data_IF_627591746987
#
_entry.id   IF_627591746987
#
_cell.length_a   1.000
_cell.length_b   1.000
_cell.length_c   1.000
_cell.angle_alpha   90.00
_cell.angle_beta   90.00
_cell.angle_gamma   90.00
#
_symmetry.space_group_name_H-M   'P 1'
#
loop_
_entity.id
_entity.type
_entity.pdbx_description
1 polymer ?
#
# COMPACT_ATOMS: atom_id res chain seq x y z
N UNK A 1 -2.93 -14.49 17.74
CA UNK A 1 -2.79 -13.06 17.03
C UNK A 1 -3.58 -12.78 15.83
N UNK A 2 -3.90 -11.82 15.52
CA UNK A 2 -4.59 -11.06 14.45
C UNK A 2 -3.52 -10.26 13.78
N UNK A 3 -3.57 -10.36 12.45
CA UNK A 3 -2.89 -9.61 11.28
C UNK A 3 -3.26 -8.40 11.21
N UNK A 4 -2.86 -7.25 11.29
CA UNK A 4 -3.15 -5.78 11.65
C UNK A 4 -3.22 -5.05 9.91
N UNK A 5 -4.75 -4.76 9.65
CA UNK A 5 -5.15 -4.55 8.84
C UNK A 5 -4.68 -3.39 7.77
N UNK A 6 -4.21 -3.44 7.13
CA UNK A 6 -3.63 -1.46 6.72
C UNK A 6 -4.20 -1.25 5.32
N UNK A 7 -4.59 -0.11 5.55
CA UNK A 7 -5.03 0.54 3.91
C UNK A 7 -3.83 1.29 3.52
N UNK A 8 -3.57 0.99 1.81
CA UNK A 8 -2.67 1.61 1.32
C UNK A 8 -3.51 2.98 -0.24
N UNK A 9 -3.49 4.01 0.29
CA UNK A 9 -3.86 5.03 -0.40
C UNK A 9 -2.73 5.35 -1.49
N UNK A 10 -3.22 5.31 -2.44
CA UNK A 10 -2.09 5.67 -3.61
C UNK A 10 -2.97 6.06 -4.86
N UNK A 11 -2.14 6.95 -6.06
CA UNK A 11 -2.35 7.49 -6.95
C UNK A 11 -3.16 8.65 -6.83
N UNK A 12 -4.76 8.76 -7.44
CA UNK A 12 -5.67 10.07 -7.22
C UNK A 12 -5.49 10.96 -8.30
N UNK A 13 -6.05 12.33 -8.65
CA UNK A 13 -6.17 13.25 -9.45
C UNK A 13 -4.84 13.72 -9.46
N UNK A 14 -4.11 13.69 -9.97
CA UNK A 14 -2.73 14.04 -9.69
C UNK A 14 -1.64 13.89 -11.07
N UNK A 15 -0.97 14.91 -11.45
CA UNK A 15 0.02 14.66 -12.23
C UNK A 15 1.03 13.42 -11.78
N UNK A 16 0.99 13.09 -10.30
CA UNK A 16 2.23 12.21 -10.08
C UNK A 16 1.23 10.79 -9.50
N UNK A 17 0.31 10.92 -10.24
CA UNK A 17 -0.92 9.42 -10.35
C UNK A 17 0.26 8.24 -10.09
N UNK A 18 1.02 8.11 -11.35
CA UNK A 18 1.88 6.82 -11.29
C UNK A 18 3.29 6.60 -10.41
N UNK A 19 3.30 7.71 -10.30
CA UNK A 19 4.41 7.63 -9.02
C UNK A 19 3.82 7.40 -7.71
N UNK A 20 3.01 8.29 -7.33
CA UNK A 20 1.91 7.48 -6.43
C UNK A 20 1.73 5.62 -6.09
N UNK A 21 1.34 5.32 -7.13
CA UNK A 21 1.47 3.66 -7.80
C UNK A 21 2.33 2.87 -7.40
N UNK A 22 3.54 3.60 -8.02
CA UNK A 22 5.00 2.68 -7.97
C UNK A 22 5.43 3.07 -6.54
N UNK A 23 5.67 3.87 -5.61
CA UNK A 23 5.55 4.17 -4.15
C UNK A 23 4.61 3.23 -3.20
N UNK A 24 3.08 3.38 -3.85
CA UNK A 24 2.65 1.91 -3.18
C UNK A 24 3.10 0.54 -3.04
N UNK A 25 3.59 0.20 -4.28
CA UNK A 25 3.70 -0.98 -4.51
C UNK A 25 5.14 -1.42 -3.71
N UNK A 26 6.14 -0.40 -3.67
CA UNK A 26 6.91 -0.73 -3.08
C UNK A 26 6.84 -0.88 -1.32
N UNK A 27 6.19 0.00 -0.83
CA UNK A 27 5.42 -0.18 0.42
C UNK A 27 5.06 -1.48 0.42
N UNK A 28 4.28 -1.94 0.15
CA UNK A 28 3.15 -3.23 -0.20
C UNK A 28 4.26 -3.94 0.02
N UNK A 29 5.74 -4.10 -0.92
CA UNK A 29 6.25 -5.18 -1.27
C UNK A 29 7.22 -5.47 0.35
N UNK A 30 7.16 -4.10 0.64
CA UNK A 30 8.15 -3.90 2.02
C UNK A 30 7.47 -4.30 3.41
N UNK A 31 6.12 -4.88 3.31
CA UNK A 31 5.44 -5.45 4.68
C UNK A 31 5.35 -6.89 4.82
N UNK A 32 5.98 -6.84 6.01
CA UNK A 32 5.47 -8.08 6.89
C UNK A 32 4.06 -9.22 6.17
N UNK A 33 3.67 -9.72 5.55
CA UNK A 33 2.87 -10.40 5.66
C UNK A 33 2.23 -11.44 6.91
N UNK A 34 3.35 -11.92 7.98
CA UNK A 34 3.03 -12.55 8.92
C UNK A 34 1.96 -11.62 9.79
N UNK A 35 2.49 -10.72 9.43
CA UNK A 35 1.84 -9.24 10.42
C UNK A 35 0.73 -8.33 10.62
N UNK A 36 0.78 -8.52 8.85
CA UNK A 36 -0.29 -7.41 8.35
C UNK A 36 -0.52 -8.66 6.78
N UNK A 37 -1.94 -7.62 6.92
CA UNK A 37 -3.39 -7.61 5.95
C UNK A 37 -3.49 -6.41 5.28
N UNK A 38 -2.75 -6.40 4.07
CA UNK A 38 -2.73 -5.12 2.94
C UNK A 38 -4.50 -5.35 2.58
N UNK A 39 -5.14 -3.73 2.15
CA UNK A 39 -6.15 -3.18 1.43
C UNK A 39 -5.18 -2.03 0.65
N UNK A 40 -5.46 -2.61 -0.42
CA UNK A 40 -4.81 -1.31 -1.65
C UNK A 40 -6.22 -0.66 -1.76
N UNK A 41 -5.97 0.69 -1.85
CA UNK A 41 -7.44 1.35 -2.00
C UNK A 41 -6.41 2.98 -3.45
#
# INVERSE_FOLDING_TARGET
>A
MSRRRVAVLFGGRSAEHEISCISARSVIDALDPEQTEVIPV
#
